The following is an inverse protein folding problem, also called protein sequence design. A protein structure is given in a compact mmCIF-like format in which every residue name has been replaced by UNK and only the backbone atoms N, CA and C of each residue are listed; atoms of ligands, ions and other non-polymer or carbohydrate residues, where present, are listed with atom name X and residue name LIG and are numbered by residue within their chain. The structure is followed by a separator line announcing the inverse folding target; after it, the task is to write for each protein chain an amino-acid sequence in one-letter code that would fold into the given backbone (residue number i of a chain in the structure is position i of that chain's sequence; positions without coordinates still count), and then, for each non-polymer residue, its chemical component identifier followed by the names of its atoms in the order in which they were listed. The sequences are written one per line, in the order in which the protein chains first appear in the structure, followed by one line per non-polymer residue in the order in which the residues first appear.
data_IF_413591137966
#
_entry.id   IF_413591137966
#
_cell.length_a   1.000
_cell.length_b   1.000
_cell.length_c   1.000
_cell.angle_alpha   90.00
_cell.angle_beta   90.00
_cell.angle_gamma   90.00
#
_symmetry.space_group_name_H-M   'P 1'
#
loop_
_entity.id
_entity.type
_entity.pdbx_description
1 polymer ?
#
# COMPACT_ATOMS: atom_id res chain seq x y z
N UNK A 1 0.83 -18.18 -9.93
CA UNK A 1 0.43 -18.24 -8.55
C UNK A 1 -0.39 -17.25 -7.56
N UNK A 2 -0.26 -15.72 -8.24
CA UNK A 2 -0.66 -14.32 -7.50
C UNK A 2 -2.08 -14.63 -8.46
N UNK A 3 -2.05 -14.61 -9.95
CA UNK A 3 -3.55 -14.43 -10.62
C UNK A 3 -4.59 -15.84 -10.18
N UNK A 4 -3.95 -16.27 -9.29
CA UNK A 4 -5.30 -17.47 -9.05
C UNK A 4 -5.32 -16.61 -7.23
N UNK A 5 -4.37 -15.81 -7.27
CA UNK A 5 -4.78 -14.97 -5.62
C UNK A 5 -5.84 -14.14 -5.89
N UNK A 6 -5.62 -13.33 -6.93
CA UNK A 6 -6.38 -12.12 -7.34
C UNK A 6 -8.03 -12.84 -7.25
N UNK A 7 -8.31 -13.76 -8.35
CA UNK A 7 -9.31 -14.76 -8.36
C UNK A 7 -10.14 -14.77 -7.41
N UNK A 8 -9.64 -15.55 -5.80
CA UNK A 8 -9.75 -15.65 -4.95
C UNK A 8 -10.32 -14.21 -4.07
N UNK A 9 -10.12 -13.27 -4.24
CA UNK A 9 -10.46 -12.23 -3.71
C UNK A 9 -11.23 -11.06 -4.07
N UNK A 10 -11.65 -11.54 -5.57
CA UNK A 10 -12.78 -11.10 -6.60
C UNK A 10 -14.19 -10.72 -5.87
N UNK A 11 -14.60 -9.88 -5.30
CA UNK A 11 -16.00 -9.98 -5.07
C UNK A 11 -16.94 -10.46 -6.31
N UNK A 12 -18.03 -11.43 -6.39
CA UNK A 12 -18.77 -11.65 -7.46
C UNK A 12 -19.64 -10.93 -7.65
N UNK A 13 -20.11 -10.98 -9.01
CA UNK A 13 -20.41 -9.22 -9.88
C UNK A 13 -21.92 -9.13 -8.84
N UNK A 14 -21.86 -7.46 -8.39
CA UNK A 14 -22.81 -7.38 -8.22
C UNK A 14 -23.36 -5.95 -9.45
N UNK A 15 -24.87 -6.50 -9.71
CA UNK A 15 -25.22 -6.08 -10.46
C UNK A 15 -25.43 -4.50 -10.67
N UNK A 16 -25.96 -3.53 -11.93
CA UNK A 16 -26.22 -1.93 -10.92
C UNK A 16 -27.52 -1.80 -11.14
N UNK A 17 -27.74 -0.79 -9.77
CA UNK A 17 -29.23 -0.47 -9.40
C UNK A 17 -28.80 1.27 -9.37
N UNK A 18 -30.37 1.21 -10.16
CA UNK A 18 -30.05 3.31 -11.24
C UNK A 18 -31.00 4.21 -9.69
N UNK A 19 -30.31 5.37 -10.36
CA UNK A 19 -30.19 6.55 -9.26
C UNK A 19 -32.29 6.89 -9.34
N UNK A 20 -32.43 6.74 -8.12
CA UNK A 20 -33.43 7.58 -7.78
C UNK A 20 -32.77 8.93 -6.70
N UNK A 21 -33.41 10.24 -6.83
CA UNK A 21 -32.90 10.74 -6.45
C UNK A 21 -33.78 11.32 -5.24
N UNK A 22 -33.62 11.11 -3.86
CA UNK A 22 -34.79 11.87 -2.46
C UNK A 22 -33.71 12.79 -1.96
N UNK A 23 -34.36 13.73 -2.07
CA UNK A 23 -33.78 14.71 -1.11
C UNK A 23 -34.21 14.52 0.66
N UNK A 24 -33.53 14.30 1.46
CA UNK A 24 -34.14 14.07 3.00
C UNK A 24 -32.68 14.70 3.67
N UNK A 25 -33.44 15.17 5.34
CA UNK A 25 -32.30 16.72 5.74
C UNK A 25 -31.63 16.32 6.66
N UNK A 26 -30.23 17.41 7.01
CA UNK A 26 -29.23 16.69 8.15
C UNK A 26 -29.36 16.45 9.32
N UNK A 27 -30.24 15.72 9.65
CA UNK A 27 -30.42 15.15 10.83
C UNK A 27 -30.33 13.36 10.88
N UNK A 28 -29.19 12.72 10.99
CA UNK A 28 -28.93 11.85 11.50
C UNK A 28 -27.64 11.37 10.90
N UNK A 29 -26.49 11.46 11.17
CA UNK A 29 -25.38 11.16 10.95
C UNK A 29 -25.10 9.81 12.24
N UNK A 30 -25.38 8.41 11.74
CA UNK A 30 -25.28 7.33 12.94
C UNK A 30 -23.72 7.37 12.92
N UNK A 31 -22.92 7.72 13.51
CA UNK A 31 -21.87 7.56 13.86
C UNK A 31 -21.75 5.98 14.65
N UNK A 32 -22.00 4.96 13.61
CA UNK A 32 -21.78 3.33 14.31
C UNK A 32 -20.56 3.03 13.69
N UNK A 33 -19.21 3.05 14.46
CA UNK A 33 -18.02 2.52 14.40
C UNK A 33 -18.66 0.93 14.16
N UNK A 34 -17.87 0.94 12.84
CA UNK A 34 -18.29 -0.17 12.88
C UNK A 34 -17.27 -1.70 12.68
N UNK A 35 -17.30 -2.67 13.21
CA UNK A 35 -15.83 -3.32 13.61
C UNK A 35 -15.59 -4.62 12.58
N UNK A 36 -14.84 -5.28 12.35
CA UNK A 36 -14.36 -6.11 11.40
C UNK A 36 -15.17 -7.34 12.67
N UNK A 37 -15.98 -8.52 11.79
CA UNK A 37 -16.86 -9.32 12.56
C UNK A 37 -16.06 -10.00 13.45
N UNK A 38 -16.52 -9.99 15.12
CA UNK A 38 -16.26 -10.64 16.31
C UNK A 38 -15.11 -9.99 16.82
N UNK A 39 -14.45 -9.07 16.29
CA UNK A 39 -13.07 -8.41 16.84
C UNK A 39 -13.47 -6.95 17.71
N UNK A 40 -12.67 -6.26 18.37
CA UNK A 40 -12.48 -4.95 18.73
C UNK A 40 -12.00 -3.86 17.58
N UNK A 41 -11.63 -4.51 16.23
CA UNK A 41 -10.68 -3.73 15.20
C UNK A 41 -11.80 -3.13 14.30
N UNK A 42 -11.58 -1.54 14.33
CA UNK A 42 -12.72 -0.35 14.41
C UNK A 42 -12.22 -1.04 12.62
N UNK A 43 -13.09 -0.65 11.86
CA UNK A 43 -13.35 0.36 10.16
C UNK A 43 -12.95 1.52 10.47
N UNK A 44 -11.70 2.29 9.67
CA UNK A 44 -11.07 2.73 9.50
C UNK A 44 -11.75 3.86 8.11
N UNK A 45 -12.44 5.13 7.90
CA UNK A 45 -12.82 5.29 6.19
C UNK A 45 -11.43 5.73 5.52
N UNK A 46 -10.86 6.29 6.49
CA UNK A 46 -9.64 7.87 5.85
C UNK A 46 -9.10 6.52 5.86
N UNK A 47 -8.62 5.54 5.63
CA UNK A 47 -7.47 4.17 5.47
C UNK A 47 -6.86 4.42 4.04
N UNK A 48 -7.89 3.78 3.24
CA UNK A 48 -7.61 4.07 1.99
C UNK A 48 -7.41 4.97 1.45
N UNK A 49 -7.64 6.39 1.64
CA UNK A 49 -7.19 7.68 0.82
C UNK A 49 -5.84 8.35 1.52
N UNK A 50 -5.58 7.59 2.76
CA UNK A 50 -4.58 7.40 3.40
C UNK A 50 -3.34 7.17 2.64
N UNK A 51 -3.42 5.79 2.52
CA UNK A 51 -2.41 4.81 1.77
C UNK A 51 -1.92 5.09 0.71
N UNK A 52 -3.11 5.60 -0.57
CA UNK A 52 -2.93 6.19 -1.72
C UNK A 52 -2.13 7.74 -1.66
N UNK A 53 -2.62 8.30 -0.56
CA UNK A 53 -1.55 9.80 -0.67
C UNK A 53 -0.27 9.39 -0.20
N UNK A 54 0.15 8.05 0.92
CA UNK A 54 1.42 7.94 1.03
C UNK A 54 1.81 7.54 -0.37
N UNK A 55 1.21 6.72 -1.19
CA UNK A 55 2.08 6.14 -2.15
C UNK A 55 2.35 7.10 -3.42
N UNK A 56 1.72 8.37 -3.27
CA UNK A 56 1.90 9.40 -4.02
C UNK A 56 3.63 10.04 -3.61
N UNK A 57 3.22 10.12 -2.75
CA UNK A 57 4.24 10.78 -1.74
C UNK A 57 5.60 10.07 -1.61
N UNK A 58 5.30 8.91 -1.67
CA UNK A 58 6.62 8.15 -2.08
C UNK A 58 7.06 7.96 -3.55
N UNK A 59 6.15 7.66 -4.29
CA UNK A 59 6.57 8.15 -5.77
C UNK A 59 7.20 9.06 -5.80
N UNK A 60 6.81 10.36 -5.99
CA UNK A 60 7.68 11.90 -5.78
C UNK A 60 8.57 11.78 -4.91
N UNK A 61 9.05 11.20 -4.02
CA UNK A 61 10.66 11.09 -3.28
C UNK A 61 11.26 10.18 -4.35
N UNK A 62 10.67 9.10 -5.04
CA UNK A 62 11.42 8.20 -5.39
C UNK A 62 11.97 9.24 -6.66
N UNK A 63 11.21 9.76 -7.27
CA UNK A 63 11.63 10.59 -8.49
C UNK A 63 12.38 11.50 -8.48
N UNK A 64 12.36 12.48 -6.80
CA UNK A 64 13.57 13.07 -6.66
C UNK A 64 15.04 12.72 -6.91
N UNK A 65 14.79 11.13 -6.16
CA UNK A 65 16.06 10.78 -5.86
C UNK A 65 16.46 9.60 -6.89
N UNK A 66 15.80 9.43 -7.67
CA UNK A 66 16.31 9.12 -9.29
C UNK A 66 16.85 10.44 -10.17
N UNK A 67 16.87 11.41 -9.70
CA UNK A 67 16.55 12.52 -10.60
C UNK A 67 18.37 12.96 -9.98
N UNK A 68 18.10 13.23 -8.70
CA UNK A 68 19.52 13.73 -8.03
C UNK A 68 20.73 12.35 -8.48
N UNK A 69 20.10 11.44 -8.33
CA UNK A 69 21.34 10.24 -9.01
C UNK A 69 21.73 10.67 -10.42
N UNK A 70 21.32 10.75 -11.10
CA UNK A 70 21.69 10.62 -12.66
C UNK A 70 22.49 12.15 -12.64
N UNK A 71 21.87 13.40 -12.35
CA UNK A 71 22.52 14.75 -11.95
C UNK A 71 23.87 14.55 -11.05
N UNK A 72 23.92 13.24 -10.53
CA UNK A 72 25.33 13.21 -9.51
C UNK A 72 25.35 14.13 -8.52
N UNK A 73 24.11 14.15 -7.82
CA UNK A 73 24.00 15.17 -6.92
C UNK A 73 23.77 14.38 -5.19
N UNK A 74 25.03 13.65 -5.38
CA UNK A 74 25.50 12.62 -4.17
C UNK A 74 24.67 13.25 -2.36
N UNK A 75 24.79 13.99 -2.39
CA UNK A 75 24.12 14.62 -0.71
C UNK A 75 23.00 14.81 -0.75
N UNK A 76 22.01 15.55 -1.93
CA UNK A 76 20.55 15.06 -2.20
C UNK A 76 19.89 13.60 -2.60
N UNK A 77 21.14 12.65 -3.23
CA UNK A 77 20.79 11.34 -3.24
C UNK A 77 20.35 10.74 -2.18
N UNK A 78 21.47 11.18 -0.88
CA UNK A 78 21.36 10.45 0.11
C UNK A 78 20.15 11.09 0.66
N UNK A 79 20.03 12.59 1.26
CA UNK A 79 18.68 12.71 1.77
C UNK A 79 17.65 12.57 1.47
N UNK A 80 17.71 11.93 0.25
CA UNK A 80 16.22 11.68 -0.36
C UNK A 80 15.63 9.90 -0.37
N UNK A 81 16.82 9.39 -0.21
CA UNK A 81 17.27 7.50 0.24
C UNK A 81 16.71 7.47 1.77
N UNK A 82 17.04 8.73 2.43
CA UNK A 82 16.50 8.63 4.19
C UNK A 82 15.11 8.86 4.23
N UNK A 83 14.81 9.95 3.34
CA UNK A 83 13.48 10.34 3.56
C UNK A 83 12.65 9.09 2.91
N UNK A 84 12.87 8.65 1.63
CA UNK A 84 11.95 8.00 1.21
C UNK A 84 12.21 6.26 1.73
N UNK A 85 12.83 5.94 2.83
CA UNK A 85 13.07 4.79 3.88
C UNK A 85 12.02 5.01 4.48
N UNK A 86 12.13 6.62 5.07
CA UNK A 86 11.20 6.84 6.37
C UNK A 86 9.43 6.53 6.07
N UNK A 87 9.33 7.08 4.91
CA UNK A 87 8.57 6.85 4.54
C UNK A 87 7.74 5.80 4.05
N UNK A 88 8.80 4.68 3.29
CA UNK A 88 7.98 3.54 3.42
C UNK A 88 7.99 2.62 4.55
N UNK A 89 8.93 2.96 5.52
CA UNK A 89 8.64 2.46 6.90
C UNK A 89 7.32 2.62 7.41
N UNK A 90 7.07 4.35 7.48
CA UNK A 90 5.63 4.31 7.55
C UNK A 90 4.28 3.95 7.64
N UNK A 91 4.53 3.72 6.04
CA UNK A 91 3.25 3.34 4.56
C UNK A 91 2.79 1.59 5.11
N UNK A 92 4.39 1.08 5.64
CA UNK A 92 4.55 -0.63 5.53
C UNK A 92 3.95 -0.87 6.90
N UNK A 93 3.86 -0.07 7.98
CA UNK A 93 3.51 -0.22 9.65
C UNK A 93 1.80 0.07 9.47
N UNK A 94 1.46 1.66 8.80
CA UNK A 94 -0.27 1.63 8.62
C UNK A 94 -0.70 0.20 7.98
N UNK A 95 0.01 -0.56 6.90
CA UNK A 95 -0.78 -1.19 6.04
C UNK A 95 -1.06 -2.50 6.87
N UNK A 96 0.13 -2.67 7.75
CA UNK A 96 0.57 -4.20 8.73
C UNK A 96 -0.91 -4.46 9.89
N UNK A 97 -0.59 -2.94 10.35
CA UNK A 97 -1.33 -2.70 11.67
C UNK A 97 -2.78 -2.19 11.49
N UNK A 98 -3.08 -1.92 10.33
CA UNK A 98 -4.36 -1.60 10.16
C UNK A 98 -5.41 -2.01 8.84
N UNK A 99 -4.48 -2.06 7.98
CA UNK A 99 -5.29 -3.14 6.52
C UNK A 99 -5.21 -4.46 6.58
N UNK A 100 -4.42 -5.23 6.62
CA UNK A 100 -4.13 -6.48 6.48
C UNK A 100 -4.60 -7.14 7.65
N UNK A 101 -4.58 -6.24 9.10
CA UNK A 101 -5.43 -6.70 10.32
C UNK A 101 -6.91 -6.68 10.01
N UNK A 102 -7.30 -5.80 9.80
CA UNK A 102 -9.04 -5.52 9.32
C UNK A 102 -9.63 -6.84 8.14
N UNK A 103 -8.67 -6.72 7.11
CA UNK A 103 -9.31 -7.37 5.81
C UNK A 103 -9.02 -9.11 6.09
N UNK A 104 -8.07 -9.62 7.43
CA UNK A 104 -7.72 -10.83 7.79
C UNK A 104 -9.08 -11.17 8.50
N UNK A 105 -9.29 -10.29 9.31
CA UNK A 105 -10.49 -10.72 10.64
C UNK A 105 -11.96 -10.31 9.92
N UNK A 106 -11.82 -9.73 8.70
CA UNK A 106 -13.28 -9.76 7.87
C UNK A 106 -13.57 -10.62 6.91
N UNK A 107 -12.63 -11.69 6.77
CA UNK A 107 -12.69 -12.49 5.72
C UNK A 107 -13.48 -13.56 6.82
N UNK A 108 -14.76 -13.99 5.99
CA UNK A 108 -15.71 -15.25 5.93
C UNK A 108 -15.36 -16.60 6.01
N UNK A 109 -14.73 -16.66 4.62
CA UNK A 109 -14.32 -18.14 4.30
C UNK A 109 -12.85 -18.10 4.80
N UNK A 110 -12.17 -19.51 5.17
CA UNK A 110 -10.86 -19.85 5.20
C UNK A 110 -9.70 -19.43 4.05
N UNK A 111 -10.20 -19.66 3.01
CA UNK A 111 -9.72 -19.22 1.88
C UNK A 111 -9.11 -18.17 1.66
N UNK A 112 -9.83 -16.75 1.40
CA UNK A 112 -9.78 -15.43 1.82
C UNK A 112 -9.26 -14.78 3.40
N UNK A 113 -8.78 -15.88 4.15
CA UNK A 113 -7.83 -15.46 5.52
C UNK A 113 -6.23 -16.21 4.52
N UNK A 114 -6.11 -17.19 3.84
CA UNK A 114 -5.16 -17.47 3.00
C UNK A 114 -4.88 -16.42 2.26
N UNK A 115 -5.54 -16.10 1.18
CA UNK A 115 -5.30 -15.01 0.34
C UNK A 115 -4.41 -13.83 0.78
N UNK A 116 -5.31 -13.24 1.76
CA UNK A 116 -4.83 -11.83 2.92
C UNK A 116 -3.31 -12.01 3.07
N UNK A 117 -3.44 -13.64 3.58
CA UNK A 117 -2.79 -13.66 4.16
C UNK A 117 -0.82 -13.84 3.60
N UNK A 118 -1.34 -14.33 2.40
CA UNK A 118 -0.41 -14.72 1.34
C UNK A 118 0.00 -13.19 0.55
N UNK A 119 -0.99 -12.45 0.30
CA UNK A 119 -0.63 -10.80 -0.15
C UNK A 119 0.58 -10.31 0.98
N UNK A 120 0.11 -10.54 2.51
CA UNK A 120 1.02 -9.63 3.17
C UNK A 120 2.42 -10.05 2.90
N UNK A 121 2.30 -11.63 3.31
CA UNK A 121 3.72 -12.19 2.74
C UNK A 121 4.81 -12.18 1.76
N UNK A 122 4.32 -11.78 0.36
CA UNK A 122 4.43 -11.31 -0.63
C UNK A 122 5.55 -10.09 0.12
N UNK A 123 4.64 -8.91 0.11
CA UNK A 123 5.09 -7.85 0.61
C UNK A 123 6.11 -7.78 1.21
N UNK A 124 6.15 -8.53 2.70
CA UNK A 124 7.16 -8.42 3.96
C UNK A 124 8.45 -8.51 3.17
N UNK A 125 8.25 -9.83 1.75
CA UNK A 125 9.87 -10.05 1.16
C UNK A 125 9.98 -8.85 0.06
N UNK A 126 9.03 -8.43 -0.55
CA UNK A 126 9.72 -7.31 -1.28
C UNK A 126 10.21 -6.12 -0.39
N UNK A 127 9.28 -5.58 0.64
CA UNK A 127 9.78 -4.66 1.59
C UNK A 127 11.15 -4.68 2.48
N UNK A 128 11.40 -6.29 2.47
CA UNK A 128 12.64 -6.14 2.92
C UNK A 128 13.98 -6.55 1.96
N UNK A 129 13.35 -6.70 0.90
CA UNK A 129 14.76 -6.04 -0.20
C UNK A 129 14.79 -4.81 -0.49
N UNK A 130 13.92 -4.12 -0.48
CA UNK A 130 13.77 -2.68 -0.84
C UNK A 130 14.95 -2.14 0.55
N UNK A 131 14.31 -2.53 1.90
CA UNK A 131 15.28 -1.75 3.15
C UNK A 131 16.44 -2.04 2.86
N UNK A 132 16.62 -3.63 2.68
CA UNK A 132 18.21 -3.89 2.44
C UNK A 132 19.24 -3.07 1.67
N UNK A 133 18.55 -2.76 0.13
CA UNK A 133 18.82 -2.07 -0.68
C UNK A 133 19.64 -0.44 0.16
N UNK A 134 18.42 0.24 0.66
CA UNK A 134 18.05 1.33 1.20
C UNK A 134 19.24 1.74 2.65
N UNK A 135 19.60 0.83 2.86
CA UNK A 135 20.00 0.75 4.25
C UNK A 135 21.99 0.63 4.03
N UNK A 136 22.27 0.00 2.30
CA UNK A 136 23.36 -0.37 1.96
C UNK A 136 23.83 1.27 1.16
N UNK A 137 22.46 1.93 0.46
CA UNK A 137 22.55 2.98 -0.26
C UNK A 137 22.90 4.53 0.50
N UNK A 138 22.07 4.47 1.42
CA UNK A 138 22.16 5.29 2.60
C UNK A 138 23.41 5.58 3.14
N UNK A 139 24.77 4.29 2.84
CA UNK A 139 26.10 4.38 3.37
C UNK A 139 26.71 4.85 2.40
N UNK A 140 26.65 4.99 0.96
CA UNK A 140 27.71 5.26 0.20
C UNK A 140 28.25 6.41 0.17
N UNK A 141 29.08 7.10 -0.59
CA UNK A 141 29.37 8.26 -0.84
C UNK A 141 29.08 8.85 -2.19
N UNK A 142 29.31 7.68 -3.08
CA UNK A 142 28.77 8.02 -4.75
C UNK A 142 27.84 7.36 -4.98
N UNK A 143 27.01 7.39 -5.94
CA UNK A 143 26.00 6.87 -6.53
C UNK A 143 26.05 7.10 -8.31
N UNK A 144 26.89 5.46 -8.77
CA UNK A 144 27.32 5.36 -9.99
C UNK A 144 26.18 4.83 -10.61
N UNK A 145 26.23 4.48 -12.32
CA UNK A 145 25.44 4.23 -12.89
C UNK A 145 24.80 3.20 -12.91
N UNK A 146 25.37 1.99 -11.90
CA UNK A 146 25.00 0.79 -11.66
C UNK A 146 23.87 0.83 -10.04
N UNK A 147 23.95 1.67 -9.34
CA UNK A 147 23.22 2.47 -8.03
C UNK A 147 21.53 2.70 -9.14
N UNK A 148 22.40 3.92 -9.69
CA UNK A 148 20.95 3.86 -10.71
C UNK A 148 20.25 2.88 -11.45
N UNK A 149 20.40 2.28 -12.05
CA UNK A 149 20.04 1.26 -12.59
C UNK A 149 19.42 0.04 -11.35
N UNK A 150 19.82 -0.04 -10.22
CA UNK A 150 19.22 -0.91 -9.42
C UNK A 150 18.29 0.30 -8.47
N UNK A 151 18.41 1.02 -8.19
CA UNK A 151 16.86 2.07 -7.96
C UNK A 151 15.99 2.30 -9.09
N UNK A 152 16.39 2.01 -10.31
CA UNK A 152 15.05 2.00 -11.26
C UNK A 152 14.29 0.75 -11.17
N UNK A 153 14.98 -0.94 -11.00
CA UNK A 153 14.69 -2.04 -10.39
C UNK A 153 13.54 -2.15 -9.23
N UNK A 154 14.00 -1.34 -8.40
CA UNK A 154 12.67 -0.68 -6.96
C UNK A 154 11.95 0.11 -7.45
N UNK A 155 11.95 1.50 -8.36
CA UNK A 155 11.24 1.94 -8.59
C UNK A 155 10.13 0.99 -9.24
N UNK A 156 10.44 0.35 -10.44
CA UNK A 156 9.08 -0.98 -11.22
C UNK A 156 8.72 -1.69 -10.03
N UNK A 157 9.36 -2.34 -8.98
CA UNK A 157 8.89 -3.37 -8.34
C UNK A 157 7.56 -2.86 -7.04
N UNK A 158 8.10 -1.56 -6.80
CA UNK A 158 7.04 -0.63 -6.13
C UNK A 158 6.24 -0.13 -7.01
N UNK A 159 6.06 0.16 -8.18
CA UNK A 159 5.02 0.94 -8.82
C UNK A 159 3.99 -0.73 -9.38
N UNK A 160 4.78 -1.41 -9.84
CA UNK A 160 3.78 -2.87 -9.87
C UNK A 160 2.92 -2.91 -8.33
N UNK A 161 3.79 -3.08 -7.01
CA UNK A 161 2.88 -2.92 -5.74
C UNK A 161 1.91 -2.30 -6.05
N UNK A 162 1.87 -0.71 -5.56
CA UNK A 162 1.04 -0.05 -5.52
C UNK A 162 -0.35 -0.59 -6.64
N UNK A 163 0.05 -0.65 -7.82
CA UNK A 163 -0.96 -0.98 -8.79
C UNK A 163 -1.66 -1.74 -8.45
N UNK A 164 -0.78 -3.02 -8.00
CA UNK A 164 -1.99 -4.45 -7.32
C UNK A 164 -2.45 -4.26 -5.73
N UNK A 165 -1.95 -3.05 -5.10
CA UNK A 165 -2.73 -3.03 -3.88
C UNK A 165 -4.66 -2.13 -4.11
N UNK A 166 -4.10 -0.99 -4.93
CA UNK A 166 -5.14 -0.20 -5.49
C UNK A 166 -6.09 -1.07 -6.71
N UNK A 167 -5.95 -1.64 -7.12
CA UNK A 167 -6.79 -2.94 -7.93
C UNK A 167 -7.22 -3.89 -7.25
N UNK A 168 -6.87 -4.68 -6.43
CA UNK A 168 -7.36 -5.89 -5.68
C UNK A 168 -7.30 -5.70 -4.27
N UNK A 169 -6.55 -5.05 -3.04
CA UNK A 169 -6.64 -5.16 -2.11
C UNK A 169 -7.46 -4.02 -1.44
N UNK A 170 -7.09 -2.82 -2.08
CA UNK A 170 -8.41 -1.39 -1.31
C UNK A 170 -9.61 -2.40 -1.41
N UNK A 171 -10.06 -2.57 -2.65
CA UNK A 171 -11.23 -3.05 -2.95
C UNK A 171 -12.23 -3.22 -1.75
N UNK A 172 -11.21 -4.50 -1.22
CA UNK A 172 -11.82 -5.59 -0.29
C UNK A 172 -12.51 -4.99 1.27
N UNK A 173 -11.56 -3.48 1.16
CA UNK A 173 -11.40 -2.96 2.33
C UNK A 173 -12.82 -2.10 2.74
N UNK A 174 -13.87 -2.62 2.73
CA UNK A 174 -15.35 -2.28 2.91
C UNK A 174 -15.49 -2.49 4.42
N UNK A 175 -16.77 -1.67 4.92
CA UNK A 175 -17.18 -1.61 6.29
C UNK A 175 -18.09 -2.93 6.30
N UNK A 176 -18.29 -4.03 7.01
CA UNK A 176 -18.80 -4.92 7.52
C UNK A 176 -20.41 -4.71 8.23
#
# INVERSE_FOLDING_TARGET
MLEKLIERLSPDKATPVSREVVNTPLSQIPSTTQFAPNTKIAYKPKLVPLLEQQHRDLMAVYWKTLTAAQNHKNELTRQYLIEFKDLLVGHLLQENTSLYIYLRNSARKPSQKEAVTAIKTEMDKLARGIKQFLDKSIKKTDYDADFVERLKLVGDALLERIEKEEAYVYPNYVAN
#
